data_IF_303953626981
#
_entry.id   IF_303953626981
#
_cell.length_a   1.000
_cell.length_b   1.000
_cell.length_c   1.000
_cell.angle_alpha   90.00
_cell.angle_beta   90.00
_cell.angle_gamma   90.00
#
_symmetry.space_group_name_H-M   'P 1'
#
loop_
_entity.id
_entity.type
_entity.pdbx_description
1 polymer ?
#
# COMPACT_ATOMS: atom_id res chain seq x y z
N UNK A 1 0.20 28.68 2.04
CA UNK A 1 -0.14 28.47 1.20
C UNK A 1 -1.23 27.49 0.27
N UNK A 2 -1.89 28.08 -0.07
CA UNK A 2 -2.98 26.90 -1.23
C UNK A 2 -2.44 25.63 -2.04
N UNK A 3 -2.32 24.66 -1.47
CA UNK A 3 -1.68 23.87 -2.62
C UNK A 3 -2.66 23.00 -4.13
N UNK A 4 -3.45 23.10 -3.93
CA UNK A 4 -4.92 22.43 -4.33
C UNK A 4 -4.81 23.31 -5.97
N UNK A 5 -4.00 24.14 -6.26
CA UNK A 5 -3.94 24.68 -7.69
C UNK A 5 -2.78 25.29 -7.99
N UNK A 6 -1.78 25.43 -7.23
CA UNK A 6 -0.35 26.20 -7.33
C UNK A 6 0.59 25.38 -7.44
N UNK A 7 0.68 24.31 -7.06
CA UNK A 7 1.66 23.27 -7.03
C UNK A 7 2.36 23.01 -8.30
N UNK A 8 3.16 23.20 -9.12
CA UNK A 8 4.27 23.18 -9.85
C UNK A 8 5.28 21.97 -9.66
N UNK A 9 5.01 20.95 -9.65
CA UNK A 9 5.95 19.99 -9.76
C UNK A 9 7.50 20.22 -10.34
N UNK A 10 6.83 20.63 -11.91
CA UNK A 10 8.15 20.29 -12.44
C UNK A 10 9.74 21.98 -12.21
N UNK A 11 8.69 22.46 -11.23
CA UNK A 11 9.86 23.94 -11.20
C UNK A 11 10.36 23.78 -9.34
N UNK A 12 11.98 23.64 -9.72
CA UNK A 12 12.72 23.74 -8.71
C UNK A 12 12.16 24.22 -7.98
N UNK A 13 12.00 26.22 -7.74
CA UNK A 13 11.74 27.17 -6.90
C UNK A 13 10.40 26.42 -6.20
N UNK A 14 9.66 25.97 -7.31
CA UNK A 14 8.26 25.82 -6.42
C UNK A 14 8.43 24.91 -5.10
N UNK A 15 8.85 23.67 -5.26
CA UNK A 15 9.26 22.38 -4.94
C UNK A 15 10.04 23.30 -3.56
N UNK A 16 11.50 23.75 -3.70
CA UNK A 16 12.14 24.64 -3.03
C UNK A 16 11.38 25.05 -1.75
N UNK A 17 10.50 26.22 -2.02
CA UNK A 17 9.74 26.88 -1.65
C UNK A 17 8.39 26.38 -0.85
N UNK A 18 8.44 25.30 -0.71
CA UNK A 18 6.87 23.96 -0.48
C UNK A 18 7.96 23.99 0.97
N UNK A 19 9.43 23.34 0.68
CA UNK A 19 10.44 22.51 1.64
C UNK A 19 10.86 23.90 2.90
N UNK A 20 10.78 25.19 1.96
CA UNK A 20 11.70 26.44 2.63
C UNK A 20 10.20 26.60 3.80
N UNK A 21 9.23 26.81 2.96
CA UNK A 21 7.85 26.98 3.88
C UNK A 21 7.45 26.26 5.12
N UNK A 22 7.54 24.56 4.78
CA UNK A 22 7.62 23.15 6.01
C UNK A 22 8.91 23.57 7.19
N UNK A 23 10.33 23.75 6.69
CA UNK A 23 11.10 23.88 7.55
C UNK A 23 11.15 25.02 7.96
N UNK A 24 10.04 26.33 7.90
CA UNK A 24 10.10 27.57 9.40
C UNK A 24 9.27 27.29 9.96
N UNK A 25 8.23 26.49 9.96
CA UNK A 25 7.16 25.76 10.73
C UNK A 25 7.49 24.75 11.35
N UNK A 26 8.53 24.14 11.21
CA UNK A 26 9.11 23.03 11.82
C UNK A 26 9.28 23.53 13.28
N UNK A 27 9.55 23.12 14.18
CA UNK A 27 10.32 23.65 15.56
C UNK A 27 11.61 23.49 15.29
N UNK A 28 12.24 24.51 16.40
CA UNK A 28 13.66 24.23 16.21
C UNK A 28 14.19 23.36 16.55
N UNK A 29 15.39 22.71 15.46
CA UNK A 29 15.91 21.21 16.29
C UNK A 29 16.66 21.21 17.43
N UNK A 30 17.28 22.29 17.64
CA UNK A 30 18.19 22.67 19.12
C UNK A 30 17.08 22.10 20.25
N UNK A 31 15.46 22.76 20.02
CA UNK A 31 14.53 22.72 20.76
C UNK A 31 14.39 21.18 20.93
N UNK A 32 14.51 20.68 19.84
CA UNK A 32 13.82 19.44 19.52
C UNK A 32 14.89 18.16 19.99
N UNK A 33 16.36 18.58 20.01
CA UNK A 33 17.38 17.50 20.23
C UNK A 33 17.68 17.99 22.14
N UNK A 34 17.23 18.93 22.43
CA UNK A 34 17.68 19.39 23.80
C UNK A 34 16.89 18.58 24.99
N UNK A 35 15.52 17.83 24.51
CA UNK A 35 15.20 17.16 25.70
C UNK A 35 15.64 15.72 25.86
N UNK A 36 16.59 16.02 24.97
CA UNK A 36 17.30 13.99 25.34
C UNK A 36 18.37 14.15 26.29
N UNK A 37 19.16 15.25 26.45
CA UNK A 37 20.17 15.48 27.67
C UNK A 37 19.08 15.67 29.27
N UNK A 38 18.20 16.11 29.27
CA UNK A 38 17.60 16.51 30.51
C UNK A 38 16.44 15.14 30.79
N UNK A 39 16.56 13.88 29.85
CA UNK A 39 15.93 12.95 30.77
C UNK A 39 14.75 13.19 30.22
N UNK A 40 14.00 14.20 29.24
CA UNK A 40 12.65 14.65 29.43
C UNK A 40 12.24 14.49 27.91
N UNK A 41 12.98 13.30 27.08
CA UNK A 41 12.70 12.90 26.01
C UNK A 41 11.33 13.18 25.22
N UNK A 42 10.78 14.10 24.67
CA UNK A 42 9.39 14.19 24.27
C UNK A 42 9.92 13.86 22.73
N UNK A 43 9.69 12.36 22.66
CA UNK A 43 9.23 11.76 21.47
C UNK A 43 8.37 11.49 20.99
N UNK A 44 7.45 13.14 20.81
CA UNK A 44 5.53 13.10 20.37
C UNK A 44 6.00 12.04 19.05
N UNK A 45 5.13 10.79 19.61
CA UNK A 45 5.06 10.17 18.27
C UNK A 45 5.15 9.91 17.18
N UNK A 46 3.76 9.98 16.65
CA UNK A 46 3.24 10.45 15.00
C UNK A 46 3.56 11.81 15.03
N UNK A 47 4.16 12.82 15.72
CA UNK A 47 4.16 14.30 15.36
C UNK A 47 5.59 14.69 14.95
N UNK A 48 5.57 13.78 13.55
CA UNK A 48 6.95 14.26 12.74
C UNK A 48 6.82 15.20 12.57
N UNK A 49 8.20 16.35 13.35
CA UNK A 49 8.59 17.74 12.83
C UNK A 49 8.30 18.39 13.64
N UNK A 50 7.37 18.28 14.82
CA UNK A 50 7.13 19.16 15.49
C UNK A 50 6.16 20.11 14.86
N UNK A 51 5.50 19.81 13.68
CA UNK A 51 4.54 20.62 13.52
C UNK A 51 3.21 21.07 14.23
N UNK A 52 3.12 22.07 13.72
CA UNK A 52 1.50 22.55 14.58
C UNK A 52 -0.26 21.52 13.79
N UNK A 53 -1.03 21.45 14.75
CA UNK A 53 -2.28 21.08 14.04
C UNK A 53 -2.35 21.68 12.73
N UNK A 54 -2.27 23.07 12.46
CA UNK A 54 -2.50 23.86 10.86
C UNK A 54 -1.61 23.23 10.23
N UNK A 55 -0.24 23.22 10.80
CA UNK A 55 0.99 22.51 9.24
C UNK A 55 0.50 21.02 8.68
N UNK A 56 0.60 20.31 10.28
CA UNK A 56 0.39 19.10 9.61
C UNK A 56 -1.29 18.71 8.54
N UNK A 57 -2.19 19.62 8.27
CA UNK A 57 -3.26 19.75 7.85
C UNK A 57 -2.81 20.30 6.45
N UNK A 58 -1.63 21.18 6.15
CA UNK A 58 -1.19 21.75 4.85
C UNK A 58 -0.34 20.56 4.21
N UNK A 59 0.50 19.70 5.35
CA UNK A 59 1.13 18.88 4.99
C UNK A 59 0.84 18.40 3.77
N UNK A 60 -0.81 17.29 4.99
CA UNK A 60 -1.32 16.30 3.98
C UNK A 60 -2.15 17.06 2.60
N UNK A 61 -2.54 18.43 3.05
CA UNK A 61 -2.86 18.86 1.46
C UNK A 61 -1.75 18.75 0.31
N UNK A 62 -0.48 19.25 0.70
CA UNK A 62 0.55 19.32 0.03
C UNK A 62 0.65 17.31 -0.72
N UNK A 63 0.52 16.81 -0.05
CA UNK A 63 1.08 14.92 -0.03
C UNK A 63 -0.01 14.87 -1.38
N UNK A 64 -1.84 15.03 -1.00
CA UNK A 64 -2.64 14.99 -1.79
C UNK A 64 -2.49 15.48 -3.03
N UNK A 65 -1.58 17.21 -2.93
CA UNK A 65 -1.75 17.54 -4.44
C UNK A 65 -0.80 17.08 -4.62
N UNK A 66 0.52 16.54 -4.94
CA UNK A 66 1.33 15.75 -5.10
C UNK A 66 0.36 14.19 -6.00
N UNK A 67 0.24 13.52 -5.53
CA UNK A 67 -0.47 12.74 -5.91
C UNK A 67 -1.31 12.40 -6.84
N UNK A 68 -1.99 13.64 -6.56
CA UNK A 68 -3.25 14.30 -7.89
C UNK A 68 -2.78 14.59 -8.71
N UNK A 69 -1.53 15.22 -9.13
CA UNK A 69 -0.92 16.25 -10.26
C UNK A 69 0.21 14.57 -10.87
N UNK A 70 0.65 14.01 -10.16
CA UNK A 70 1.33 12.81 -10.88
C UNK A 70 -0.17 11.76 -11.22
N UNK A 71 -1.27 12.08 -10.72
CA UNK A 71 -2.12 10.64 -11.22
C UNK A 71 -1.41 9.43 -10.54
N UNK A 72 -1.45 9.24 -8.75
CA UNK A 72 -0.89 8.36 -7.92
C UNK A 72 -1.60 7.98 -6.77
N UNK A 73 -3.04 9.21 -6.44
CA UNK A 73 -4.22 9.23 -5.35
C UNK A 73 -4.50 7.86 -5.03
N UNK A 74 -5.07 7.00 -6.17
CA UNK A 74 -5.37 5.68 -6.26
C UNK A 74 -4.76 4.48 -6.11
N UNK A 75 -3.13 4.86 -6.32
CA UNK A 75 -2.06 3.82 -5.97
C UNK A 75 -1.25 4.01 -4.99
N UNK A 76 -1.09 5.02 -4.36
CA UNK A 76 -0.38 5.30 -3.35
C UNK A 76 -0.92 6.02 -2.07
N UNK A 77 -0.45 5.09 -0.71
CA UNK A 77 -1.13 5.53 0.56
C UNK A 77 -0.59 6.96 1.13
N UNK A 78 -1.12 7.71 1.52
CA UNK A 78 -0.77 8.84 2.46
C UNK A 78 0.68 8.36 2.94
N UNK A 79 0.30 7.55 4.01
CA UNK A 79 0.79 7.06 4.50
C UNK A 79 2.08 6.69 4.13
N UNK A 80 2.24 6.06 3.01
CA UNK A 80 3.74 5.79 2.21
C UNK A 80 4.07 7.16 1.75
N UNK A 81 4.10 7.42 0.85
CA UNK A 81 4.06 9.21 0.63
C UNK A 81 4.68 9.98 1.40
N UNK A 82 3.93 9.99 2.62
CA UNK A 82 4.13 10.91 4.12
C UNK A 82 5.65 10.06 4.51
N UNK A 83 5.73 8.70 4.78
CA UNK A 83 7.31 8.06 5.16
C UNK A 83 8.35 8.94 3.86
N UNK A 84 8.16 8.39 2.62
CA UNK A 84 9.80 9.01 1.86
C UNK A 84 9.58 10.56 2.10
N UNK A 85 8.44 11.28 1.86
CA UNK A 85 9.05 12.38 1.79
C UNK A 85 9.49 13.47 3.24
N UNK A 86 8.85 12.89 4.32
CA UNK A 86 9.69 12.69 5.49
C UNK A 86 11.34 12.98 5.79
N UNK A 87 11.20 11.39 4.90
CA UNK A 87 12.90 10.88 5.36
C UNK A 87 13.90 12.16 4.16
N UNK A 88 13.16 12.78 3.13
CA UNK A 88 14.20 13.77 2.09
C UNK A 88 13.67 15.00 2.75
N UNK A 89 12.93 15.19 3.43
CA UNK A 89 12.60 16.69 4.50
C UNK A 89 13.42 16.55 5.87
N UNK A 90 13.91 15.45 6.11
CA UNK A 90 14.37 15.25 7.32
C UNK A 90 16.36 15.38 6.58
N UNK A 91 16.07 15.05 5.47
CA UNK A 91 17.96 14.96 4.90
C UNK A 91 18.14 16.84 4.48
N UNK A 92 17.28 17.16 4.10
CA UNK A 92 16.82 18.63 3.63
C UNK A 92 16.79 19.68 5.06
N UNK A 93 16.51 19.46 6.47
CA UNK A 93 16.83 20.19 7.29
C UNK A 93 18.39 20.07 8.43
N UNK A 94 18.81 18.74 7.62
CA UNK A 94 20.08 18.07 7.97
C UNK A 94 21.04 18.98 6.91
N UNK A 95 20.95 18.91 6.46
CA UNK A 95 22.26 19.57 4.68
C UNK A 95 21.73 20.09 3.87
N UNK A 96 22.47 21.50 4.54
CA UNK A 96 22.19 22.54 3.59
C UNK A 96 22.61 23.16 2.05
N UNK A 97 23.24 21.88 1.37
CA UNK A 97 23.19 21.88 0.59
C UNK A 97 22.90 21.04 -0.48
N UNK A 98 21.97 19.69 -0.41
CA UNK A 98 21.28 19.25 -0.66
C UNK A 98 20.11 19.49 -2.08
N UNK A 99 20.35 18.80 -3.16
CA UNK A 99 19.74 19.05 -4.05
C UNK A 99 18.17 18.41 -4.03
N UNK A 100 17.42 19.46 -3.48
CA UNK A 100 16.12 19.21 -2.90
C UNK A 100 15.06 19.07 -4.13
N UNK A 101 15.49 19.59 -4.80
CA UNK A 101 14.42 19.35 -6.41
C UNK A 101 14.80 18.13 -7.23
N UNK A 102 16.32 17.73 -7.40
CA UNK A 102 16.46 16.26 -7.91
C UNK A 102 15.43 15.20 -7.30
N UNK A 103 16.47 15.30 -5.55
CA UNK A 103 16.24 14.10 -5.20
C UNK A 103 14.49 13.99 -4.62
N UNK A 104 13.89 15.36 -4.99
CA UNK A 104 12.23 15.10 -4.87
C UNK A 104 11.57 14.11 -6.41
N UNK A 105 12.43 14.51 -7.47
CA UNK A 105 11.91 14.33 -8.80
C UNK A 105 12.35 12.52 -8.66
N UNK A 106 13.46 12.63 -8.05
CA UNK A 106 13.95 10.73 -8.39
C UNK A 106 12.68 10.07 -7.16
N UNK A 107 12.07 10.48 -5.90
CA UNK A 107 11.28 9.92 -5.14
C UNK A 107 10.32 9.59 -5.29
N UNK A 108 9.29 11.04 -6.65
CA UNK A 108 8.34 10.52 -7.59
C UNK A 108 8.51 9.41 -8.44
N UNK A 109 9.71 9.43 -9.05
CA UNK A 109 9.82 8.33 -10.26
C UNK A 109 9.86 6.96 -9.56
N UNK A 110 10.58 6.81 -8.31
CA UNK A 110 10.32 5.73 -7.69
C UNK A 110 8.84 5.32 -7.41
N UNK A 111 8.00 6.20 -6.78
CA UNK A 111 6.96 5.93 -6.69
C UNK A 111 6.15 5.51 -7.76
N UNK A 112 6.29 5.91 -9.30
CA UNK A 112 5.95 5.54 -10.48
C UNK A 112 5.72 4.19 -10.39
N UNK A 113 6.47 3.10 -9.89
CA UNK A 113 6.75 1.62 -10.14
C UNK A 113 5.78 0.92 -9.38
N UNK A 114 4.68 2.11 -8.48
CA UNK A 114 3.23 1.60 -8.05
C UNK A 114 2.24 1.20 -9.21
N UNK A 115 2.28 1.86 -10.49
CA UNK A 115 1.56 1.54 -11.00
C UNK A 115 1.57 0.25 -11.94
N UNK A 116 2.86 -0.28 -12.13
CA UNK A 116 2.91 -1.70 -12.10
C UNK A 116 2.97 -2.41 -11.62
N UNK A 117 3.01 -2.13 -10.05
CA UNK A 117 3.11 -3.48 -9.07
C UNK A 117 1.41 -3.69 -8.68
N UNK A 118 1.68 -5.43 -9.37
CA UNK A 118 0.06 -5.85 -8.70
C UNK A 118 0.50 -6.68 -7.87
N UNK A 119 -0.58 -6.49 -7.06
CA UNK A 119 -0.40 -7.02 -5.34
C UNK A 119 -1.96 -8.19 -5.22
N UNK A 120 -2.00 -8.98 -5.03
CA UNK A 120 -2.71 -10.16 -4.66
C UNK A 120 -3.49 -10.64 -3.50
N UNK A 121 -4.54 -10.20 -3.25
CA UNK A 121 -5.02 -10.28 -1.64
C UNK A 121 -5.84 -11.58 -1.95
N UNK A 122 -6.15 -12.40 -0.64
CA UNK A 122 -6.88 -13.31 -0.48
C UNK A 122 -7.47 -13.19 0.41
N UNK A 123 -8.80 -13.39 0.48
CA UNK A 123 -10.47 -13.63 1.35
C UNK A 123 -11.00 -14.83 1.39
N UNK A 124 -11.48 -15.08 2.63
CA UNK A 124 -12.70 -16.39 2.77
C UNK A 124 -13.88 -15.77 2.99
N UNK A 125 -14.18 -16.67 2.07
CA UNK A 125 -16.12 -16.24 1.38
C UNK A 125 -16.82 -17.49 2.37
N UNK A 126 -17.75 -17.52 3.41
CA UNK A 126 -18.33 -17.93 4.27
C UNK A 126 -19.41 -18.09 3.31
N UNK A 127 -20.19 -19.57 3.74
CA UNK A 127 -21.61 -19.92 3.28
C UNK A 127 -21.84 -20.15 1.42
N UNK A 128 -20.28 -19.87 0.82
CA UNK A 128 -20.93 -20.44 -0.82
C UNK A 128 -19.86 -21.60 -0.65
N UNK A 129 -20.09 -22.21 -1.73
CA UNK A 129 -19.09 -23.57 -2.38
C UNK A 129 -19.24 -23.35 -3.41
N UNK A 130 -18.00 -23.25 -3.66
CA UNK A 130 -17.68 -22.89 -5.44
C UNK A 130 -17.37 -24.15 -5.79
N UNK A 131 -17.54 -24.71 -6.99
CA UNK A 131 -17.28 -26.42 -7.53
C UNK A 131 -16.03 -26.21 -8.51
N UNK A 132 -15.70 -24.65 -8.51
CA UNK A 132 -14.61 -24.61 -10.13
C UNK A 132 -13.93 -22.91 -9.19
N UNK A 133 -12.95 -23.14 -9.97
CA UNK A 133 -12.47 -21.44 -9.65
C UNK A 133 -13.02 -20.86 -11.12
N UNK A 134 -13.83 -19.46 -10.67
CA UNK A 134 -14.22 -18.78 -11.72
C UNK A 134 -13.62 -16.92 -11.97
N UNK A 135 -12.90 -16.54 -13.02
CA UNK A 135 -12.81 -15.07 -13.05
C UNK A 135 -13.84 -14.45 -13.37
N UNK A 136 -13.39 -13.13 -13.00
CA UNK A 136 -14.22 -12.23 -13.45
C UNK A 136 -13.46 -10.46 -13.50
N UNK A 137 -12.73 -10.29 -14.48
CA UNK A 137 -11.71 -8.81 -14.38
C UNK A 137 -10.40 -9.16 -13.20
N UNK A 138 -10.96 -8.84 -12.49
CA UNK A 138 -9.39 -8.88 -11.08
C UNK A 138 -9.84 -9.59 -10.15
N UNK A 139 -11.06 -9.90 -9.99
CA UNK A 139 -11.13 -11.00 -9.29
C UNK A 139 -11.01 -12.62 -9.51
N UNK A 140 -10.87 -13.52 -8.52
CA UNK A 140 -11.10 -14.73 -9.16
C UNK A 140 -11.78 -15.32 -7.78
N UNK A 141 -13.21 -16.49 -8.07
CA UNK A 141 -13.40 -17.24 -6.82
C UNK A 141 -13.54 -18.33 -7.04
N UNK A 142 -13.13 -19.66 -5.50
CA UNK A 142 -13.06 -20.90 -6.30
C UNK A 142 -12.65 -21.56 -4.79
N UNK A 143 -12.74 -23.05 -4.79
CA UNK A 143 -12.28 -23.41 -3.71
C UNK A 143 -10.80 -23.15 -3.64
N UNK A 144 -10.26 -23.39 -2.42
CA UNK A 144 -8.64 -22.75 -2.25
C UNK A 144 -7.91 -24.10 -3.26
N UNK A 145 -7.53 -24.98 -3.03
CA UNK A 145 -6.86 -26.17 -3.27
C UNK A 145 -7.35 -26.38 -4.98
N UNK A 146 -8.78 -25.98 -5.28
CA UNK A 146 -9.31 -26.20 -6.86
C UNK A 146 -8.28 -25.89 -7.88
N UNK A 147 -8.17 -26.51 -8.85
CA UNK A 147 -7.36 -25.78 -9.83
C UNK A 147 -8.57 -24.96 -10.97
N UNK A 148 -7.60 -24.10 -11.18
CA UNK A 148 -8.32 -23.03 -12.63
C UNK A 148 -8.42 -23.56 -13.69
N UNK A 149 -9.32 -23.83 -14.68
CA UNK A 149 -9.44 -24.46 -15.71
C UNK A 149 -7.91 -23.56 -17.02
N UNK A 150 -7.59 -22.18 -16.69
CA UNK A 150 -6.95 -21.65 -17.32
C UNK A 150 -5.73 -21.70 -16.82
N UNK A 151 -5.68 -21.43 -15.75
CA UNK A 151 -3.58 -21.47 -15.52
C UNK A 151 -3.19 -22.88 -14.80
N UNK A 152 -4.38 -23.39 -14.67
CA UNK A 152 -3.92 -25.08 -14.63
C UNK A 152 -2.87 -24.86 -12.72
N UNK A 153 -3.85 -23.81 -12.13
CA UNK A 153 -2.66 -24.00 -10.87
C UNK A 153 -4.28 -23.61 -9.80
N UNK A 154 -4.30 -24.21 -8.24
CA UNK A 154 -5.16 -23.46 -7.66
C UNK A 154 -5.03 -22.53 -6.60
N UNK A 155 -5.25 -21.90 -6.38
CA UNK A 155 -4.70 -20.71 -4.98
C UNK A 155 -3.35 -20.87 -4.32
N UNK A 156 -3.62 -22.29 -3.73
CA UNK A 156 -2.48 -23.02 -2.86
C UNK A 156 -1.48 -22.77 -3.76
N UNK A 157 -1.19 -23.84 -4.82
CA UNK A 157 0.05 -23.82 -6.16
C UNK A 157 0.42 -22.58 -6.20
N UNK A 158 0.06 -21.67 -6.34
CA UNK A 158 0.27 -20.32 -6.90
C UNK A 158 1.02 -19.43 -6.08
N UNK A 159 0.24 -19.89 -4.16
CA UNK A 159 1.24 -19.24 -3.64
C UNK A 159 2.08 -19.75 -3.31
N UNK A 160 2.36 -20.90 -3.20
CA UNK A 160 3.80 -21.76 -2.67
C UNK A 160 4.86 -21.75 -3.94
N UNK A 161 4.27 -21.61 -5.16
CA UNK A 161 5.10 -21.27 -6.53
C UNK A 161 6.03 -19.93 -6.35
N UNK A 162 4.82 -18.90 -5.92
CA UNK A 162 5.71 -17.22 -5.59
C UNK A 162 6.68 -17.30 -3.80
N UNK A 163 6.66 -18.42 -3.00
CA UNK A 163 7.64 -18.40 -2.16
C UNK A 163 8.48 -19.23 -2.19
N UNK A 164 8.37 -20.25 -3.43
CA UNK A 164 9.60 -21.19 -3.72
C UNK A 164 10.66 -19.93 -4.67
N UNK A 165 9.92 -19.22 -5.90
CA UNK A 165 10.95 -17.98 -6.20
C UNK A 165 11.57 -17.26 -4.93
N UNK A 166 10.97 -16.47 -4.17
CA UNK A 166 11.38 -15.77 -3.57
C UNK A 166 12.63 -16.41 -3.03
N UNK A 167 12.20 -17.60 -2.25
CA UNK A 167 13.25 -18.20 -1.39
C UNK A 167 14.60 -18.85 -2.59
N UNK A 168 13.95 -18.97 -3.47
CA UNK A 168 15.84 -19.16 -4.26
C UNK A 168 15.96 -18.08 -4.81
N UNK A 169 15.68 -16.94 -4.86
CA UNK A 169 16.26 -15.52 -5.15
C UNK A 169 16.71 -15.36 -4.00
N UNK A 170 16.75 -14.92 -2.77
CA UNK A 170 17.14 -14.93 -1.96
C UNK A 170 18.22 -15.71 -1.97
N UNK A 171 18.37 -16.91 -1.69
CA UNK A 171 19.47 -17.55 -1.72
C UNK A 171 20.03 -17.59 -2.56
N UNK A 172 20.16 -17.54 -3.72
CA UNK A 172 21.09 -17.22 -4.73
C UNK A 172 21.96 -15.48 -4.50
N UNK A 173 21.30 -14.99 -3.97
CA UNK A 173 21.68 -13.57 -3.58
C UNK A 173 22.23 -13.67 -2.05
N UNK A 174 22.88 -14.98 -1.52
CA UNK A 174 23.46 -14.96 -0.56
C UNK A 174 22.71 -13.84 1.20
N UNK A 175 21.28 -13.75 0.75
CA UNK A 175 20.56 -13.06 1.61
C UNK A 175 19.34 -13.54 2.35
N UNK A 176 19.01 -14.69 1.78
CA UNK A 176 18.70 -15.89 2.97
C UNK A 176 18.93 -16.13 4.63
N UNK A 177 18.17 -15.76 5.33
CA UNK A 177 18.41 -15.78 6.81
C UNK A 177 17.10 -16.56 7.64
N UNK A 178 17.76 -16.73 9.17
CA UNK A 178 16.97 -17.47 10.22
C UNK A 178 15.64 -16.80 10.21
N UNK A 179 15.22 -15.71 9.89
CA UNK A 179 14.33 -14.75 9.83
C UNK A 179 13.32 -14.86 8.63
N UNK A 180 14.10 -15.30 7.37
CA UNK A 180 13.38 -15.80 6.34
C UNK A 180 12.94 -17.56 6.39
N UNK A 181 13.40 -17.92 7.48
CA UNK A 181 13.01 -19.66 7.16
C UNK A 181 11.52 -19.33 8.59
N UNK A 182 11.76 -18.61 9.52
CA UNK A 182 10.92 -18.64 10.50
C UNK A 182 9.13 -17.56 9.83
N UNK A 183 9.73 -16.54 8.86
CA UNK A 183 8.57 -16.05 8.12
C UNK A 183 8.07 -17.21 7.46
N UNK A 184 8.59 -17.66 6.29
CA UNK A 184 8.25 -19.00 5.77
C UNK A 184 7.53 -20.09 5.94
N UNK A 185 7.78 -20.13 7.51
CA UNK A 185 7.19 -21.28 8.42
C UNK A 185 5.83 -20.78 8.53
N UNK A 186 5.79 -19.42 9.29
CA UNK A 186 4.22 -18.92 9.67
C UNK A 186 3.33 -18.38 8.34
N UNK A 187 4.20 -18.17 7.23
CA UNK A 187 3.28 -18.39 6.02
C UNK A 187 2.34 -19.31 5.90
N UNK A 188 3.10 -20.39 5.56
CA UNK A 188 2.43 -21.73 5.85
C UNK A 188 1.05 -21.67 6.22
N UNK A 189 1.46 -22.07 8.01
CA UNK A 189 0.71 -21.94 8.86
C UNK A 189 -1.05 -21.33 8.65
N UNK A 190 -0.32 -19.57 7.87
CA UNK A 190 -1.48 -18.74 7.66
C UNK A 190 -2.22 -19.50 6.55
N UNK A 191 -1.52 -19.65 5.50
CA UNK A 191 -1.95 -20.40 4.52
C UNK A 191 -3.05 -21.57 4.76
N UNK A 192 -2.25 -22.62 5.58
CA UNK A 192 -3.22 -23.87 5.79
C UNK A 192 -4.80 -23.52 6.37
N UNK A 193 -4.99 -22.20 6.49
CA UNK A 193 -6.49 -22.08 7.37
C UNK A 193 -7.29 -21.31 6.11
N UNK A 194 -6.90 -21.73 4.72
CA UNK A 194 -7.94 -21.45 3.62
C UNK A 194 -7.98 -22.52 2.66
N UNK A 195 -7.38 -24.16 3.43
CA UNK A 195 -7.69 -25.30 3.15
C UNK A 195 -9.42 -25.49 3.01
N UNK A 196 -10.40 -25.85 2.20
CA UNK A 196 -11.12 -26.35 2.48
C UNK A 196 -11.99 -25.68 2.02
N UNK A 197 -12.29 -23.98 1.81
CA UNK A 197 -13.12 -22.90 2.29
C UNK A 197 -12.82 -22.22 0.37
N UNK A 198 -14.13 -21.78 0.27
CA UNK A 198 -13.83 -20.55 -0.73
C UNK A 198 -13.27 -19.36 -0.36
N UNK A 199 -13.03 -19.19 -1.61
CA UNK A 199 -11.70 -17.91 -1.35
C UNK A 199 -11.76 -17.08 -2.50
N UNK A 200 -11.42 -15.79 -2.31
CA UNK A 200 -11.41 -14.38 -3.33
C UNK A 200 -10.49 -14.28 -3.22
N UNK A 201 -9.82 -14.69 -4.97
CA UNK A 201 -8.36 -13.64 -4.79
C UNK A 201 -8.76 -12.21 -5.53
N UNK A 202 -8.33 -11.01 -5.07
CA UNK A 202 -8.31 -9.76 -5.86
C UNK A 202 -7.35 -9.56 -6.36
N UNK A 203 -6.96 -8.73 -7.37
CA UNK A 203 -5.59 -7.99 -7.72
C UNK A 203 -6.14 -6.63 -7.86
N UNK A 204 -4.70 -6.01 -7.14
CA UNK A 204 -5.05 -4.64 -7.38
C UNK A 204 -3.77 -3.87 -7.23
N UNK A 205 -3.73 -2.99 -8.59
CA UNK A 205 -2.32 -2.19 -8.49
C UNK A 205 -2.20 -1.20 -7.42
N UNK A 206 -0.65 -1.01 -6.91
CA UNK A 206 -0.58 0.11 -5.71
C UNK A 206 0.43 -0.21 -4.84
N UNK A 207 0.56 0.32 -3.68
CA UNK A 207 1.08 0.19 -2.25
C UNK A 207 0.31 -1.05 -1.74
N UNK A 208 1.02 -1.60 -0.44
CA UNK A 208 0.51 -2.64 0.20
C UNK A 208 -1.21 -2.15 0.84
N UNK A 209 -1.12 -0.93 0.99
CA UNK A 209 -2.29 0.04 1.82
C UNK A 209 -3.38 -0.05 0.70
N UNK A 210 -3.23 1.16 -0.30
CA UNK A 210 -4.06 1.39 -1.01
C UNK A 210 -4.64 -0.45 -1.34
N UNK A 211 -3.31 -1.08 -2.43
CA UNK A 211 -4.25 -2.44 -2.50
C UNK A 211 -4.70 -3.20 -1.85
N UNK A 212 -4.91 -2.92 -0.53
CA UNK A 212 -5.60 -3.76 0.11
C UNK A 212 -7.03 -3.36 0.33
N UNK A 213 -6.55 -1.89 0.82
CA UNK A 213 -7.85 -1.10 1.11
C UNK A 213 -9.19 -1.07 -0.56
N UNK A 214 -8.58 -0.99 -1.85
CA UNK A 214 -9.50 -1.46 -3.14
C UNK A 214 -9.63 -2.75 -2.86
N UNK A 215 -8.83 -3.43 -2.44
CA UNK A 215 -9.28 -5.40 -2.67
C UNK A 215 -10.65 -5.57 -1.91
N UNK A 216 -10.35 -5.01 -0.47
CA UNK A 216 -11.81 -4.83 0.15
C UNK A 216 -12.61 -4.75 -0.59
N UNK A 217 -13.12 -3.48 -0.76
CA UNK A 217 -14.17 -2.71 -1.55
C UNK A 217 -14.51 -3.18 -2.60
N UNK A 218 -13.28 -4.24 -3.47
CA UNK A 218 -13.95 -4.75 -4.91
C UNK A 218 -14.45 -6.43 -4.22
N UNK A 219 -13.91 -6.84 -3.58
CA UNK A 219 -14.44 -8.06 -2.64
C UNK A 219 -15.56 -8.15 -2.04
N UNK A 220 -16.63 -6.75 -1.24
CA UNK A 220 -17.54 -6.43 -0.38
C UNK A 220 -18.53 -6.33 -1.69
N UNK A 221 -18.14 -5.53 -3.21
CA UNK A 221 -19.16 -4.74 -4.08
C UNK A 221 -19.34 -6.51 -5.03
N UNK A 222 -18.45 -7.08 -4.85
CA UNK A 222 -18.67 -8.36 -5.49
C UNK A 222 -19.45 -9.48 -4.66
N UNK A 223 -19.22 -9.70 -3.44
CA UNK A 223 -20.06 -10.37 -2.83
C UNK A 223 -21.57 -10.15 -2.35
N UNK A 224 -21.81 -8.74 -2.45
CA UNK A 224 -23.04 -8.18 -2.67
C UNK A 224 -23.82 -8.22 -4.17
N UNK A 225 -23.10 -8.19 -5.45
CA UNK A 225 -23.86 -8.41 -6.36
C UNK A 225 -24.04 -9.90 -6.42
N UNK A 226 -23.07 -11.23 -5.99
CA UNK A 226 -23.66 -12.08 -6.08
C UNK A 226 -24.65 -12.64 -4.96
N UNK A 227 -25.04 -12.00 -3.89
CA UNK A 227 -26.28 -12.47 -3.18
C UNK A 227 -27.01 -11.35 -3.41
N UNK A 228 -26.87 -10.53 -4.34
CA UNK A 228 -28.83 -9.63 -4.93
C UNK A 228 -29.15 -10.89 -5.91
N UNK A 229 -28.08 -10.76 -6.92
CA UNK A 229 -28.22 -12.69 -8.18
C UNK A 229 -28.66 -13.28 -7.65
N UNK A 230 -28.27 -14.12 -6.44
CA UNK A 230 -28.87 -15.12 -5.70
C UNK A 230 -30.55 -14.82 -5.48
N UNK A 231 -30.60 -13.76 -4.67
CA UNK A 231 -32.31 -13.03 -4.28
C UNK A 231 -33.11 -13.01 -5.49
N UNK A 232 -32.63 -12.22 -6.38
CA UNK A 232 -33.39 -12.65 -7.92
C UNK A 232 -33.68 -13.80 -8.59
N UNK A 233 -32.99 -14.99 -8.08
CA UNK A 233 -32.99 -15.77 -8.94
C UNK A 233 -33.75 -17.11 -7.91
N UNK A 234 -33.85 -16.74 -6.67
CA UNK A 234 -34.36 -17.65 -6.04
C UNK A 234 -36.59 -17.29 -6.03
N UNK A 235 -36.39 -15.89 -6.18
CA UNK A 235 -37.67 -14.96 -6.85
C UNK A 235 -38.54 -15.02 -8.20
N UNK A 236 -38.03 -16.11 -8.81
CA UNK A 236 -38.45 -16.70 -10.32
C UNK A 236 -39.30 -17.41 -10.17
N UNK A 237 -40.53 -17.02 -9.92
CA UNK A 237 -42.04 -18.15 -10.10
C UNK A 237 -41.56 -19.22 -11.07
N UNK A 238 -40.91 -19.41 -12.38
CA UNK A 238 -40.69 -19.86 -13.39
C UNK A 238 -39.51 -21.22 -13.19
N UNK A 239 -39.83 -21.80 -11.63
CA UNK A 239 -38.67 -23.03 -11.57
C UNK A 239 -39.95 -24.00 -10.56
N UNK A 240 -40.68 -24.34 -11.50
CA UNK A 240 -41.29 -25.70 -10.62
C UNK A 240 -41.26 -26.67 -11.51
#
# INVERSE_FOLDING_TARGET
>A
MNFNNQLKLDKSRTIRSCFEYFAKQSLDIETALSGIDDGNFVALGDVSFGFSRETAIKWDDFLISILNIKKLIKLISLKTLDKELKNLFKDYLANNEIDIFTSFQDLIEKLEKYRSNLNFHYFIVSGLKAAKIYQFDNIKIGNFNEQCSTTKLSFAEKIYLNYQTITNYKKENNSFNEMDEYWLQQSLIRISKYEGHTVLEVSNFGDDESSINQSINDAESFINELIFLGQISLNNPNRG
#
